data_IF_180692955520
#
_entry.id   IF_180692955520
#
_cell.length_a   1.000
_cell.length_b   1.000
_cell.length_c   1.000
_cell.angle_alpha   90.00
_cell.angle_beta   90.00
_cell.angle_gamma   90.00
#
_symmetry.space_group_name_H-M   'P 1'
#
loop_
_entity.id
_entity.type
_entity.pdbx_description
1 polymer ?
#
# COMPACT_ATOMS: atom_id res chain seq x y z
N UNK A 1 -20.15 -32.87 -15.12
CA UNK A 1 -20.75 -32.70 -15.99
C UNK A 1 -20.21 -31.59 -17.05
N UNK A 2 -20.13 -32.69 -18.07
CA UNK A 2 -19.14 -32.18 -19.16
C UNK A 2 -20.14 -31.20 -19.95
N UNK A 3 -20.04 -29.79 -20.10
CA UNK A 3 -20.30 -29.05 -21.54
C UNK A 3 -20.14 -29.64 -22.86
N UNK A 4 -21.47 -30.17 -23.43
CA UNK A 4 -21.69 -30.94 -24.83
C UNK A 4 -22.40 -29.84 -25.53
N UNK A 5 -21.69 -28.63 -26.12
CA UNK A 5 -22.39 -27.59 -27.09
C UNK A 5 -21.30 -26.86 -27.99
N UNK A 6 -20.93 -27.65 -29.11
CA UNK A 6 -20.29 -26.90 -30.50
C UNK A 6 -19.77 -27.85 -31.07
N UNK A 7 -20.79 -28.70 -32.00
CA UNK A 7 -21.38 -29.24 -32.99
C UNK A 7 -21.59 -29.47 -34.48
N UNK A 8 -22.90 -28.47 -33.91
CA UNK A 8 -23.86 -28.32 -34.98
C UNK A 8 -23.56 -27.08 -36.06
N UNK A 9 -22.49 -26.27 -35.83
CA UNK A 9 -22.47 -25.19 -36.78
C UNK A 9 -21.22 -25.34 -37.24
N UNK A 10 -20.60 -26.10 -38.37
CA UNK A 10 -19.77 -26.51 -38.70
C UNK A 10 -20.19 -27.34 -39.76
N UNK A 11 -21.04 -27.98 -40.09
CA UNK A 11 -21.90 -28.63 -41.11
C UNK A 11 -22.56 -27.88 -42.00
N UNK A 12 -23.07 -26.80 -41.65
CA UNK A 12 -24.00 -25.83 -42.36
C UNK A 12 -22.80 -24.85 -43.53
N UNK A 13 -21.70 -24.66 -43.22
CA UNK A 13 -20.61 -23.92 -44.05
C UNK A 13 -20.08 -24.59 -45.31
N UNK A 14 -20.37 -25.76 -45.54
CA UNK A 14 -19.95 -26.83 -46.26
C UNK A 14 -20.79 -27.03 -47.21
N UNK A 15 -22.22 -26.47 -47.53
CA UNK A 15 -22.88 -26.43 -48.88
C UNK A 15 -23.40 -25.32 -49.23
N UNK A 16 -22.59 -24.05 -49.09
CA UNK A 16 -22.93 -23.01 -50.28
C UNK A 16 -21.95 -22.95 -50.77
N UNK A 17 -22.46 -22.66 -52.02
CA UNK A 17 -21.35 -22.07 -53.55
C UNK A 17 -19.98 -20.87 -52.83
N UNK A 18 -18.79 -20.97 -53.94
CA UNK A 18 -17.92 -20.18 -53.20
C UNK A 18 -17.87 -18.66 -52.99
N UNK A 19 -18.92 -18.19 -53.89
CA UNK A 19 -19.06 -16.50 -54.10
C UNK A 19 -20.36 -16.26 -53.19
N UNK A 20 -20.92 -16.74 -51.96
CA UNK A 20 -21.81 -16.44 -51.07
C UNK A 20 -20.85 -16.53 -49.68
N UNK A 21 -19.65 -17.20 -49.85
CA UNK A 21 -18.79 -17.29 -48.95
C UNK A 21 -18.18 -16.17 -48.62
N UNK A 22 -17.61 -15.48 -49.59
CA UNK A 22 -17.16 -14.29 -49.75
C UNK A 22 -17.61 -12.92 -48.85
N UNK A 23 -19.34 -12.74 -49.32
CA UNK A 23 -20.10 -12.23 -49.08
C UNK A 23 -20.27 -12.40 -47.35
N UNK A 24 -20.48 -13.26 -47.06
CA UNK A 24 -20.38 -13.82 -45.65
C UNK A 24 -19.35 -13.24 -44.75
N UNK A 25 -18.24 -13.44 -45.72
CA UNK A 25 -16.95 -13.24 -44.47
C UNK A 25 -16.77 -10.79 -44.68
N UNK A 26 -17.36 -10.54 -45.93
CA UNK A 26 -17.13 -9.12 -45.79
C UNK A 26 -18.44 -8.48 -44.70
N UNK A 27 -19.34 -8.91 -44.25
CA UNK A 27 -20.17 -8.66 -43.61
C UNK A 27 -20.04 -8.64 -42.01
N UNK A 28 -19.36 -10.00 -41.85
CA UNK A 28 -19.02 -10.06 -40.59
C UNK A 28 -17.88 -9.19 -39.40
N UNK A 29 -17.05 -8.51 -40.65
CA UNK A 29 -16.37 -7.58 -40.33
C UNK A 29 -16.54 -5.71 -40.13
N UNK A 30 -17.87 -5.41 -40.39
CA UNK A 30 -18.40 -4.81 -40.36
C UNK A 30 -19.17 -4.29 -38.89
N UNK A 31 -19.30 -4.70 -37.77
CA UNK A 31 -19.92 -4.27 -36.76
C UNK A 31 -18.80 -5.20 -35.35
N UNK A 32 -17.53 -4.69 -35.35
CA UNK A 32 -16.50 -4.81 -34.19
C UNK A 32 -16.55 -3.29 -34.40
N UNK A 33 -17.19 -2.30 -34.08
CA UNK A 33 -17.12 -1.51 -33.08
C UNK A 33 -16.89 -1.85 -32.00
N UNK A 34 -15.48 -2.17 -31.39
CA UNK A 34 -14.88 -2.00 -30.14
C UNK A 34 -14.70 -0.73 -29.72
N UNK A 35 -16.26 -0.19 -28.82
CA UNK A 35 -15.97 0.86 -27.80
C UNK A 35 -14.87 0.47 -26.89
N UNK A 36 -13.38 0.10 -27.67
CA UNK A 36 -12.76 0.05 -26.00
C UNK A 36 -12.77 1.47 -25.03
N UNK A 37 -13.59 0.83 -24.16
CA UNK A 37 -14.04 1.61 -23.02
C UNK A 37 -12.91 1.41 -22.15
N UNK A 38 -11.85 2.21 -22.24
CA UNK A 38 -10.75 2.40 -21.36
C UNK A 38 -11.42 2.00 -19.97
N UNK A 39 -10.90 1.21 -19.23
CA UNK A 39 -11.63 0.82 -17.92
C UNK A 39 -11.07 2.29 -16.89
N UNK A 40 -12.35 2.97 -16.89
CA UNK A 40 -12.31 4.17 -16.26
C UNK A 40 -11.61 3.80 -14.60
N UNK A 41 -10.14 4.34 -14.36
CA UNK A 41 -10.05 4.15 -12.96
C UNK A 41 -10.92 4.54 -12.21
N UNK A 42 -11.73 3.56 -11.72
CA UNK A 42 -13.04 3.86 -10.38
C UNK A 42 -12.03 4.02 -9.62
N UNK A 43 -11.93 5.52 -8.87
CA UNK A 43 -11.23 5.85 -7.42
C UNK A 43 -12.13 4.67 -6.61
N UNK A 44 -12.29 3.79 -5.83
CA UNK A 44 -12.83 3.70 -5.21
C UNK A 44 -12.89 4.62 -3.96
N UNK A 45 -14.10 4.90 -3.68
CA UNK A 45 -14.47 6.13 -2.74
C UNK A 45 -14.19 5.81 -1.52
N UNK A 46 -13.93 4.70 -1.10
CA UNK A 46 -14.00 3.85 0.29
C UNK A 46 -12.27 3.79 0.62
N UNK A 47 -11.37 3.66 -0.53
CA UNK A 47 -10.08 3.81 -0.27
C UNK A 47 -9.33 4.72 0.88
N UNK A 48 -9.39 4.19 1.97
CA UNK A 48 -8.63 5.06 2.74
C UNK A 48 -7.05 5.31 2.67
N UNK A 49 -6.50 4.81 1.75
CA UNK A 49 -4.68 4.97 1.74
C UNK A 49 -4.83 6.61 1.66
N UNK A 50 -3.68 7.09 2.86
CA UNK A 50 -3.04 8.36 3.25
C UNK A 50 -3.41 8.78 4.56
N UNK A 51 -4.47 8.51 5.29
CA UNK A 51 -5.13 8.66 6.94
C UNK A 51 -4.36 8.20 8.07
N UNK A 52 -4.46 8.53 8.95
CA UNK A 52 -3.49 7.73 10.08
C UNK A 52 -4.84 7.08 11.15
N UNK A 53 -4.45 5.71 11.25
CA UNK A 53 -5.07 5.04 12.39
C UNK A 53 -4.40 5.04 13.82
N UNK A 54 -5.61 5.61 14.45
CA UNK A 54 -5.43 6.10 16.24
C UNK A 54 -6.29 5.40 17.04
N UNK A 55 -5.24 4.51 17.79
CA UNK A 55 -5.33 3.36 18.83
C UNK A 55 -6.65 3.92 19.68
N UNK A 56 -7.95 3.31 20.00
CA UNK A 56 -8.70 3.85 21.26
C UNK A 56 -7.83 3.60 22.63
N UNK A 57 -7.73 4.56 23.58
CA UNK A 57 -7.27 4.80 24.63
C UNK A 57 -7.60 3.38 25.64
N UNK A 58 -8.90 2.53 25.31
CA UNK A 58 -9.44 0.78 25.49
C UNK A 58 -8.79 -0.09 24.72
N UNK A 59 -7.96 0.09 23.62
CA UNK A 59 -7.39 -0.84 23.11
C UNK A 59 -6.93 -1.99 23.53
N UNK A 60 -7.86 -3.04 23.62
CA UNK A 60 -7.33 -4.87 24.67
C UNK A 60 -5.90 -5.57 24.07
N UNK A 61 -5.64 -5.08 22.86
CA UNK A 61 -4.20 -5.36 22.62
C UNK A 61 -3.27 -4.61 22.36
N UNK A 62 -1.98 -5.21 23.43
CA UNK A 62 -1.42 -4.29 23.78
C UNK A 62 -0.04 -3.86 22.90
N UNK A 63 -0.25 -4.53 21.67
CA UNK A 63 0.65 -4.49 20.87
C UNK A 63 0.56 -3.16 20.12
N UNK A 64 -0.60 -3.14 19.74
CA UNK A 64 -1.35 -1.41 19.58
C UNK A 64 -1.43 0.02 20.82
N UNK A 65 -1.23 -0.39 21.86
CA UNK A 65 -1.71 0.74 22.90
C UNK A 65 -1.09 1.81 22.55
N UNK A 66 -1.32 3.12 22.65
CA UNK A 66 -1.41 4.63 22.45
C UNK A 66 -0.45 4.41 20.96
N UNK A 67 -0.85 3.52 19.34
CA UNK A 67 -0.07 3.36 18.28
C UNK A 67 -1.10 4.24 17.51
N UNK A 68 -0.45 5.09 16.71
CA UNK A 68 -0.92 5.74 15.20
C UNK A 68 -0.02 5.06 14.08
N UNK A 69 -0.60 4.13 13.27
CA UNK A 69 -0.38 3.48 11.72
C UNK A 69 -0.98 4.49 10.66
N UNK A 70 -0.03 4.80 9.94
CA UNK A 70 -0.02 5.10 8.39
C UNK A 70 -0.82 4.41 7.66
N UNK A 71 -2.23 4.03 7.16
CA UNK A 71 -2.54 3.73 6.32
C UNK A 71 -2.10 3.75 4.89
N UNK A 72 -1.55 2.90 4.35
CA UNK A 72 -1.11 2.28 2.73
C UNK A 72 -1.59 1.74 1.76
N UNK A 73 -2.32 1.19 2.38
CA UNK A 73 -3.21 0.37 1.32
C UNK A 73 -4.24 0.05 1.93
N UNK A 74 -5.87 0.03 1.73
CA UNK A 74 -6.82 -0.32 2.04
C UNK A 74 -7.67 -0.73 0.65
N UNK A 75 -8.33 -1.81 0.23
CA UNK A 75 -9.44 -2.29 -0.61
C UNK A 75 -10.29 -3.18 0.02
N UNK A 76 -11.20 -3.73 -1.18
CA UNK A 76 -12.24 -4.87 -0.67
C UNK A 76 -11.37 -5.94 0.04
N UNK A 77 -9.97 -6.06 -0.39
CA UNK A 77 -9.17 -7.38 -0.24
C UNK A 77 -8.51 -7.27 1.13
N UNK A 78 -8.75 -6.31 1.55
CA UNK A 78 -8.33 -5.70 3.64
C UNK A 78 -7.68 -4.56 3.41
N UNK A 79 -6.68 -4.47 4.64
CA UNK A 79 -5.73 -3.04 4.82
C UNK A 79 -4.51 -3.67 5.08
N UNK A 80 -3.52 -2.83 5.05
CA UNK A 80 -2.29 -2.40 5.40
C UNK A 80 -1.47 -1.46 5.94
N UNK A 81 -0.92 -1.11 6.94
CA UNK A 81 -0.44 0.12 7.37
C UNK A 81 0.79 -0.09 8.28
N UNK A 82 1.52 0.85 8.44
CA UNK A 82 2.91 0.94 9.57
C UNK A 82 2.79 1.90 10.23
N UNK A 83 2.88 1.06 11.55
CA UNK A 83 3.05 2.08 13.07
C UNK A 83 4.29 3.23 12.64
N UNK A 84 4.21 4.40 13.29
CA UNK A 84 4.67 5.49 13.02
C UNK A 84 5.25 5.82 14.11
N UNK A 85 5.09 5.30 14.93
CA UNK A 85 5.17 5.96 16.54
C UNK A 85 5.84 5.38 17.44
N UNK A 86 6.30 3.97 17.11
CA UNK A 86 6.82 3.00 18.22
C UNK A 86 8.34 3.21 17.85
N UNK A 87 9.24 3.45 18.41
CA UNK A 87 10.85 3.86 18.85
C UNK A 87 10.92 2.52 18.80
N UNK A 88 12.27 1.66 17.92
CA UNK A 88 13.21 0.57 19.05
C UNK A 88 14.90 1.47 19.28
N UNK A 89 15.52 1.30 18.49
CA UNK A 89 16.60 1.89 18.96
C UNK A 89 17.13 2.73 17.54
N UNK A 90 18.54 2.99 17.71
CA UNK A 90 18.98 3.68 16.68
C UNK A 90 20.00 2.35 16.59
N UNK A 91 20.20 2.11 15.29
CA UNK A 91 21.12 1.39 14.49
C UNK A 91 22.06 2.18 13.28
N UNK A 92 23.66 1.48 13.35
CA UNK A 92 24.22 2.20 12.41
C UNK A 92 23.73 1.64 10.81
N UNK A 93 23.63 2.12 10.15
CA UNK A 93 23.03 2.24 8.75
C UNK A 93 23.97 0.77 7.89
N UNK A 94 25.17 0.98 8.31
CA UNK A 94 25.90 -0.34 7.44
C UNK A 94 25.20 -1.86 8.18
N UNK A 95 25.40 -1.42 9.32
CA UNK A 95 24.63 -3.04 10.28
C UNK A 95 23.69 -3.51 9.89
N UNK A 96 22.37 -2.48 9.20
CA UNK A 96 21.25 -2.71 8.76
C UNK A 96 21.54 -3.28 7.51
N UNK A 97 21.99 -2.75 6.48
CA UNK A 97 22.25 -3.17 5.40
C UNK A 97 23.26 -5.05 4.92
N UNK A 98 23.91 -4.65 6.18
CA UNK A 98 24.49 -6.21 6.01
C UNK A 98 23.50 -7.20 6.20
N UNK A 99 22.70 -6.85 7.20
CA UNK A 99 21.50 -7.73 7.94
C UNK A 99 20.69 -8.11 6.68
N UNK A 100 20.49 -7.23 5.77
CA UNK A 100 19.48 -7.26 4.82
C UNK A 100 20.10 -7.95 3.44
N UNK A 101 21.45 -8.17 3.73
CA UNK A 101 22.43 -9.05 2.54
C UNK A 101 23.41 -7.54 1.57
N UNK A 102 23.35 -6.84 1.75
CA UNK A 102 24.04 -5.44 1.40
C UNK A 102 24.96 -6.20 1.41
N UNK A 103 26.20 -6.43 0.12
CA UNK A 103 27.80 -6.38 0.25
C UNK A 103 29.01 -5.18 0.66
N UNK A 104 28.06 -4.02 -0.15
CA UNK A 104 28.62 -2.52 0.09
C UNK A 104 28.28 -1.87 0.99
N UNK A 105 29.37 -1.41 2.02
CA UNK A 105 29.35 -1.26 3.06
C UNK A 105 29.13 0.13 3.88
N UNK A 106 29.64 1.03 2.50
CA UNK A 106 29.85 2.25 2.54
C UNK A 106 28.92 3.38 3.14
N UNK A 107 28.02 3.19 3.46
CA UNK A 107 26.42 3.39 3.80
C UNK A 107 26.99 4.25 5.33
N UNK A 108 27.22 5.38 5.60
CA UNK A 108 27.40 5.99 6.64
C UNK A 108 26.37 6.94 7.81
N UNK A 109 26.03 6.89 9.03
CA UNK A 109 25.39 7.32 9.80
C UNK A 109 24.42 6.57 10.73
N UNK A 110 23.44 6.41 11.15
CA UNK A 110 22.78 5.72 12.33
C UNK A 110 21.41 5.92 11.60
N UNK A 111 20.54 5.25 11.82
CA UNK A 111 19.13 5.14 11.85
C UNK A 111 18.33 4.82 12.81
N UNK A 112 16.86 5.75 13.11
CA UNK A 112 16.15 5.08 14.11
C UNK A 112 15.14 4.24 13.28
N UNK A 113 15.56 3.10 14.37
CA UNK A 113 14.05 2.12 13.86
C UNK A 113 12.72 2.16 14.41
N UNK A 114 12.04 1.60 13.90
CA UNK A 114 10.58 1.55 14.67
C UNK A 114 9.66 -0.03 14.26
N UNK A 115 9.25 -0.11 14.99
CA UNK A 115 8.08 -0.97 15.08
C UNK A 115 7.14 -0.93 14.03
N UNK A 116 6.79 -1.53 12.79
CA UNK A 116 5.94 -1.12 12.11
C UNK A 116 4.73 -2.10 12.21
N UNK A 117 4.46 -3.03 12.88
CA UNK A 117 3.67 -3.97 12.95
C UNK A 117 4.22 -5.14 13.53
N UNK A 118 2.95 -6.30 14.09
CA UNK A 118 3.80 -7.44 14.41
C UNK A 118 3.95 -8.27 13.23
N UNK A 119 3.07 -8.40 12.08
CA UNK A 119 3.11 -9.09 10.40
C UNK A 119 4.64 -8.70 9.89
N UNK A 120 5.39 -10.05 9.97
CA UNK A 120 6.25 -9.96 9.04
C UNK A 120 7.74 -8.76 9.45
N UNK A 121 7.97 -9.34 11.13
CA UNK A 121 8.96 -8.48 11.83
C UNK A 121 10.27 -8.18 10.96
N UNK A 122 10.91 -9.29 9.96
CA UNK A 122 12.06 -9.06 9.49
C UNK A 122 12.49 -8.11 7.95
N UNK A 123 10.63 -7.71 7.54
CA UNK A 123 10.90 -7.15 6.37
C UNK A 123 10.30 -5.37 6.62
N UNK A 124 11.54 -4.83 6.23
CA UNK A 124 11.97 -3.35 6.36
C UNK A 124 11.11 -2.27 5.65
N UNK A 125 10.08 -1.32 5.80
CA UNK A 125 9.52 -0.41 5.11
C UNK A 125 10.34 0.79 5.56
N UNK A 126 10.41 1.52 4.58
CA UNK A 126 10.63 3.26 4.64
C UNK A 126 9.66 3.90 4.40
N UNK A 127 8.63 4.61 5.28
CA UNK A 127 8.18 5.86 4.50
C UNK A 127 8.83 7.37 4.82
N UNK A 128 8.48 7.83 3.16
CA UNK A 128 8.93 9.07 3.14
C UNK A 128 8.73 9.83 2.20
N UNK A 129 9.21 11.49 2.17
CA UNK A 129 8.92 12.22 1.26
C UNK A 129 9.01 12.03 0.01
N UNK A 130 7.76 12.62 -0.80
CA UNK A 130 7.69 12.60 -2.20
C UNK A 130 8.69 12.56 -3.03
N UNK A 131 9.71 13.56 -2.79
CA UNK A 131 10.91 14.06 -3.51
C UNK A 131 11.74 12.84 -3.53
N UNK A 132 11.48 11.61 -3.16
CA UNK A 132 12.52 10.51 -3.52
C UNK A 132 11.35 9.65 -4.39
N UNK A 133 12.09 8.91 -5.53
CA UNK A 133 11.38 7.87 -6.42
C UNK A 133 12.52 6.56 -6.65
N UNK A 134 12.15 5.54 -6.62
CA UNK A 134 12.33 4.22 -7.11
C UNK A 134 11.29 3.44 -7.97
N UNK A 135 11.99 2.45 -8.81
CA UNK A 135 10.68 1.57 -9.07
C UNK A 135 9.43 0.61 -8.27
N UNK A 136 10.46 0.51 -7.44
CA UNK A 136 9.72 -0.63 -5.98
C UNK A 136 8.98 1.01 -5.03
N UNK A 137 9.33 2.06 -5.21
CA UNK A 137 7.83 3.23 -4.72
C UNK A 137 6.53 3.45 -4.80
N UNK A 138 6.48 2.75 -4.07
CA UNK A 138 4.84 3.12 -3.62
C UNK A 138 4.24 4.81 -3.21
N UNK A 139 3.71 5.55 -3.88
CA UNK A 139 2.78 6.58 -3.72
C UNK A 139 2.18 6.40 -2.30
N UNK A 140 1.53 6.95 -1.77
CA UNK A 140 0.50 6.89 -0.83
C UNK A 140 -0.43 8.45 -0.39
N UNK A 141 -0.08 9.25 -1.08
CA UNK A 141 -0.21 10.55 -0.81
C UNK A 141 0.25 11.49 -2.18
N UNK A 142 0.17 12.70 -2.20
CA UNK A 142 0.97 13.88 -2.83
C UNK A 142 2.44 14.09 -2.15
N UNK A 143 2.55 13.78 -0.90
CA UNK A 143 3.69 14.10 -0.36
C UNK A 143 4.06 12.73 0.49
N UNK A 144 3.79 11.83 0.46
CA UNK A 144 4.64 10.36 1.23
C UNK A 144 4.23 9.73 0.84
N UNK A 145 5.00 8.86 0.70
CA UNK A 145 5.29 7.27 -0.30
C UNK A 145 6.38 6.66 0.15
N UNK A 146 6.18 5.42 0.01
CA UNK A 146 6.60 3.99 0.58
C UNK A 146 7.76 3.08 -0.03
N UNK A 147 8.90 2.87 0.51
CA UNK A 147 9.54 1.84 -0.53
C UNK A 147 10.57 0.80 0.16
N UNK A 148 10.03 -0.41 0.22
CA UNK A 148 10.56 -1.33 0.86
C UNK A 148 11.95 -2.02 0.23
N UNK A 149 12.30 -1.22 -0.93
CA UNK A 149 13.88 -1.88 -1.69
C UNK A 149 14.86 -1.10 -0.71
N UNK A 150 15.79 -2.57 -0.26
CA UNK A 150 17.25 -2.02 0.42
C UNK A 150 18.01 -0.84 -0.27
N UNK A 151 17.72 -0.53 -1.72
CA UNK A 151 18.40 0.47 -2.11
C UNK A 151 18.24 2.05 -1.61
N UNK A 152 16.92 2.00 -0.67
CA UNK A 152 16.59 3.63 -0.48
C UNK A 152 17.68 3.48 0.75
N UNK A 153 18.04 2.37 1.62
CA UNK A 153 18.76 2.90 2.81
C UNK A 153 20.61 3.21 2.46
N UNK A 154 20.38 2.28 0.78
CA UNK A 154 22.20 2.96 0.60
C UNK A 154 22.18 4.29 0.40
N UNK A 155 21.13 4.81 -0.48
CA UNK A 155 20.84 6.28 -0.90
C UNK A 155 20.33 7.19 0.50
N UNK A 156 20.04 6.62 1.14
CA UNK A 156 19.98 7.53 2.88
C UNK A 156 21.61 7.58 3.23
N UNK A 157 22.36 6.60 3.46
CA UNK A 157 23.94 6.83 4.01
C UNK A 157 24.40 6.95 2.82
N UNK A 158 24.17 7.74 1.54
CA UNK A 158 25.29 8.07 0.21
C UNK A 158 24.68 9.67 0.17
N UNK A 159 23.62 10.25 1.34
CA UNK A 159 23.24 11.60 1.27
C UNK A 159 22.30 11.77 -0.22
N UNK A 160 21.37 10.53 -0.57
CA UNK A 160 21.07 10.58 -1.92
C UNK A 160 19.46 10.20 -1.69
N UNK A 161 19.22 10.27 -0.43
CA UNK A 161 17.85 10.02 0.26
C UNK A 161 16.90 10.82 0.30
N UNK A 162 15.69 10.57 0.70
CA UNK A 162 14.72 11.52 0.92
C UNK A 162 15.12 12.80 1.73
N UNK A 163 13.89 13.18 2.04
CA UNK A 163 14.52 14.34 3.04
C UNK A 163 13.63 14.30 4.26
N UNK A 164 13.34 13.26 4.41
CA UNK A 164 12.02 12.89 5.31
C UNK A 164 12.03 11.38 5.15
N UNK A 165 12.37 10.91 6.20
CA UNK A 165 12.33 9.27 6.20
C UNK A 165 11.85 8.96 7.78
N UNK A 166 11.52 7.47 7.86
CA UNK A 166 10.86 6.66 8.94
C UNK A 166 11.57 5.56 8.17
N UNK A 167 12.41 4.61 9.13
CA UNK A 167 12.92 3.18 8.67
C UNK A 167 11.69 1.82 9.94
N UNK A 168 10.95 1.38 9.26
CA UNK A 168 10.37 0.63 10.26
C UNK A 168 10.16 -0.62 9.39
N UNK A 169 10.05 -1.91 10.70
CA UNK A 169 9.81 -3.09 10.31
C UNK A 169 8.73 -3.97 10.54
N UNK A 170 8.15 -4.99 10.08
CA UNK A 170 6.67 -5.28 9.69
C UNK A 170 5.68 -4.33 9.51
N UNK A 171 4.64 -4.84 9.57
CA UNK A 171 3.40 -4.03 9.35
C UNK A 171 2.03 -4.51 10.34
N UNK A 172 1.27 -3.75 9.93
CA UNK A 172 -0.32 -4.16 10.68
C UNK A 172 -1.10 -4.70 9.50
N UNK A 173 -1.96 -5.80 9.31
CA UNK A 173 -2.61 -6.09 8.46
C UNK A 173 -4.22 -6.74 9.01
N UNK A 174 -5.23 -6.50 7.90
CA UNK A 174 -6.46 -6.53 8.18
C UNK A 174 -6.74 -7.00 7.09
N UNK A 175 -8.09 -8.49 7.61
CA UNK A 175 -8.24 -8.88 6.34
C UNK A 175 -9.57 -8.26 5.86
N UNK A 176 -10.26 -8.78 4.98
CA UNK A 176 -11.57 -8.14 4.08
C UNK A 176 -12.44 -7.86 5.38
N UNK A 177 -13.19 -6.81 5.71
CA UNK A 177 -13.85 -5.75 6.08
C UNK A 177 -13.69 -5.77 7.95
N UNK A 178 -12.26 -5.93 8.18
CA UNK A 178 -11.68 -6.30 9.27
C UNK A 178 -11.59 -4.78 9.81
N UNK A 179 -11.00 -4.37 9.22
CA UNK A 179 -11.02 -2.65 9.85
C UNK A 179 -11.88 -1.98 9.97
N UNK A 180 -13.02 -1.98 9.00
CA UNK A 180 -14.29 -1.17 9.00
C UNK A 180 -15.03 -2.11 10.07
N UNK A 181 -15.20 -2.74 10.51
CA UNK A 181 -15.62 -3.77 11.78
C UNK A 181 -14.85 -3.42 13.07
N UNK A 182 -13.63 -3.27 12.76
CA UNK A 182 -13.22 -2.30 13.98
C UNK A 182 -12.99 -0.51 14.04
N UNK A 183 -13.65 -0.08 13.46
CA UNK A 183 -14.07 1.24 12.97
C UNK A 183 -15.25 1.56 13.69
N UNK A 184 -15.98 0.36 13.20
CA UNK A 184 -17.37 0.82 13.84
C UNK A 184 -17.35 0.62 15.13
N UNK A 185 -16.83 -0.43 15.84
CA UNK A 185 -16.58 -0.53 17.14
C UNK A 185 -15.30 -0.18 17.63
N UNK A 186 -15.17 1.13 17.50
CA UNK A 186 -14.49 1.92 18.18
C UNK A 186 -13.08 2.20 18.54
N UNK A 187 -12.24 0.77 18.03
CA UNK A 187 -10.58 -0.05 18.45
C UNK A 187 -9.88 1.07 17.58
N UNK A 188 -10.16 1.61 16.50
CA UNK A 188 -9.74 2.45 15.69
C UNK A 188 -10.38 3.78 15.50
N UNK A 189 -9.72 4.97 15.18
CA UNK A 189 -9.90 6.56 14.72
C UNK A 189 -9.58 6.67 13.71
N UNK A 190 -9.91 7.47 12.57
CA UNK A 190 -9.32 8.07 11.87
C UNK A 190 -8.90 9.65 12.11
N UNK A 191 -7.37 9.75 11.52
CA UNK A 191 -7.12 11.25 11.58
C UNK A 191 -6.49 11.62 10.39
N UNK A 192 -6.63 12.55 10.35
CA UNK A 192 -5.91 13.34 8.55
C UNK A 192 -4.77 12.81 8.99
N UNK A 193 -3.93 12.38 7.39
CA UNK A 193 -2.98 12.14 7.24
C UNK A 193 -1.70 13.43 7.13
N UNK A 194 -0.97 13.71 8.62
CA UNK A 194 -0.48 15.11 8.24
C UNK A 194 1.09 14.97 8.44
N UNK A 195 1.55 15.68 7.55
CA UNK A 195 3.10 15.22 7.08
C UNK A 195 4.12 15.51 8.10
N UNK A 196 3.54 17.07 8.71
CA UNK A 196 4.44 17.18 10.34
C UNK A 196 4.68 16.17 11.70
N UNK A 197 3.34 15.73 11.74
CA UNK A 197 3.05 14.65 12.68
C UNK A 197 3.85 13.13 12.02
N UNK A 198 3.83 13.32 10.97
CA UNK A 198 4.69 11.69 10.16
C UNK A 198 5.78 11.95 10.64
N UNK A 199 6.65 12.80 10.39
CA UNK A 199 8.31 12.79 10.26
C UNK A 199 8.57 14.01 11.31
N UNK A 200 7.54 14.65 11.58
CA UNK A 200 8.48 16.08 12.63
C UNK A 200 8.09 16.18 13.90
N UNK A 201 6.90 15.18 14.42
CA UNK A 201 6.63 15.69 15.60
C UNK A 201 7.16 14.62 16.68
N UNK A 202 7.57 15.16 18.05
CA UNK A 202 8.28 13.75 18.95
C UNK A 202 7.32 12.61 19.27
N UNK A 203 7.91 11.55 18.87
CA UNK A 203 7.38 10.77 19.19
C UNK A 203 6.96 10.20 20.32
N UNK A 204 6.70 10.59 21.09
CA UNK A 204 5.74 9.95 22.74
C UNK A 204 4.67 10.86 22.47
N UNK A 205 4.11 11.77 21.40
CA UNK A 205 3.24 13.39 21.12
C UNK A 205 2.26 12.82 19.92
N UNK A 206 3.32 11.86 19.33
CA UNK A 206 2.33 11.60 17.94
C UNK A 206 0.85 11.28 18.36
N UNK A 207 0.54 10.02 19.44
CA UNK A 207 -0.64 9.88 19.69
C UNK A 207 -1.10 10.66 19.64
N UNK A 208 -1.38 11.49 21.32
CA UNK A 208 -1.64 12.45 21.56
C UNK A 208 -2.69 13.28 20.41
N UNK A 209 -1.92 13.97 19.79
CA UNK A 209 -1.60 14.85 18.77
C UNK A 209 -2.92 14.15 17.93
N UNK A 210 -2.25 13.12 16.78
CA UNK A 210 -3.26 12.82 16.40
C UNK A 210 -4.50 12.10 16.85
N UNK A 211 -4.72 11.80 18.10
CA UNK A 211 -6.28 11.49 18.42
C UNK A 211 -6.72 12.87 19.07
N UNK A 212 -5.85 14.16 19.26
CA UNK A 212 -6.68 15.37 19.24
C UNK A 212 -7.72 15.89 18.18
N UNK A 213 -7.35 15.50 16.81
CA UNK A 213 -7.67 15.57 15.28
C UNK A 213 -8.05 14.49 14.71
N UNK A 214 -8.70 13.32 15.82
CA UNK A 214 -9.43 12.04 15.22
C UNK A 214 -10.86 13.00 14.63
N UNK A 215 -11.01 12.38 13.35
CA UNK A 215 -12.55 12.52 13.07
C UNK A 215 -13.39 11.56 14.42
N UNK A 216 -14.70 12.68 15.10
CA UNK A 216 -15.55 12.26 15.62
C UNK A 216 -16.60 11.48 15.13
N UNK A 217 -17.30 11.21 14.06
CA UNK A 217 -18.41 10.82 13.02
C UNK A 217 -18.14 10.06 11.76
N UNK A 218 -18.17 9.20 11.78
CA UNK A 218 -17.97 8.38 10.58
C UNK A 218 -19.38 7.31 10.48
#
# INVERSE_FOLDING_TARGET
MRCVILRKDIALARMMPPILRLIAILLSVALFDASWSTPAKTTDRTSLAGPLLVSSPSIADPHFDHTVILLVQHDHKGALGIAINLPLEERPLASLLEKLGAKDLKATGNVRVFAGGPVQPDIGFVIHSSDYRQPETVAIDKRIAMTSSRRILQDIGNYKGPKKYLVAFGYAGWGPGQLEAELERRVWFIAAGDFKLIFDEDRDKVWESAYSHREEDL
#
